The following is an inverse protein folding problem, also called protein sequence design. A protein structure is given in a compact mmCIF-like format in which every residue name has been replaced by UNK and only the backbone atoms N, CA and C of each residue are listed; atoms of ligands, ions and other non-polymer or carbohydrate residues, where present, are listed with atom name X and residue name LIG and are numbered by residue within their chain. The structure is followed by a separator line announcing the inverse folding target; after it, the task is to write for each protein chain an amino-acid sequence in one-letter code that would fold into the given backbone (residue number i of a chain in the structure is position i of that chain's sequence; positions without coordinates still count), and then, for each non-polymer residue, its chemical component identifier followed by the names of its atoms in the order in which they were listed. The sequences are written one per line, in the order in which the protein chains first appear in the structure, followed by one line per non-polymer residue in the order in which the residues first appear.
data_IF_014444653248
#
_entry.id   IF_014444653248
#
_cell.length_a   1.000
_cell.length_b   1.000
_cell.length_c   1.000
_cell.angle_alpha   90.00
_cell.angle_beta   90.00
_cell.angle_gamma   90.00
#
_symmetry.space_group_name_H-M   'P 1'
#
loop_
_entity.id
_entity.type
_entity.pdbx_description
1 polymer ?
#
# COMPACT_ATOMS: atom_id res chain seq x y z
N UNK A 1 32.09 10.68 -31.28
CA UNK A 1 31.53 9.18 -31.01
C UNK A 1 29.86 9.18 -30.66
N UNK A 2 29.27 8.67 -31.48
CA UNK A 2 27.85 8.50 -30.87
C UNK A 2 27.33 7.81 -29.26
N UNK A 3 27.00 8.90 -29.15
CA UNK A 3 26.69 8.62 -27.37
C UNK A 3 25.22 7.09 -27.97
N UNK A 4 25.93 5.82 -27.02
CA UNK A 4 25.10 4.50 -27.08
C UNK A 4 23.77 5.31 -26.16
N UNK A 5 23.11 5.42 -26.46
CA UNK A 5 21.61 6.09 -25.72
C UNK A 5 21.00 4.63 -24.99
N UNK A 6 21.21 5.16 -23.82
CA UNK A 6 21.31 3.91 -22.61
C UNK A 6 19.70 3.43 -22.41
N UNK A 7 18.94 2.39 -22.66
CA UNK A 7 17.78 2.15 -23.13
C UNK A 7 17.21 2.94 -21.57
N UNK A 8 16.22 2.91 -21.37
CA UNK A 8 15.46 3.73 -19.88
C UNK A 8 15.32 2.66 -18.65
N UNK A 9 14.46 1.32 -19.84
CA UNK A 9 14.63 0.40 -18.66
C UNK A 9 16.11 -0.40 -17.82
N UNK A 10 17.28 0.15 -18.50
CA UNK A 10 18.60 -0.61 -17.69
C UNK A 10 18.94 0.51 -16.89
N UNK A 11 18.38 1.80 -17.03
CA UNK A 11 19.47 2.77 -16.10
C UNK A 11 19.12 2.41 -14.60
N UNK A 12 17.92 1.33 -14.08
CA UNK A 12 17.62 1.22 -12.87
C UNK A 12 17.58 -0.06 -12.56
N UNK A 13 17.85 -0.54 -11.40
CA UNK A 13 18.43 -1.72 -10.63
C UNK A 13 17.07 -2.86 -10.85
N UNK A 14 16.80 -3.93 -11.05
CA UNK A 14 15.65 -4.73 -11.03
C UNK A 14 14.74 -4.66 -10.08
N UNK A 15 15.33 -4.45 -8.88
CA UNK A 15 14.49 -4.17 -7.82
C UNK A 15 13.48 -2.86 -7.90
N UNK A 16 14.24 -1.41 -8.58
CA UNK A 16 13.37 -0.67 -8.68
C UNK A 16 12.46 -0.60 -9.31
N UNK A 17 12.25 -1.29 -10.34
CA UNK A 17 10.70 -2.11 -11.08
C UNK A 17 10.25 -2.56 -10.56
N UNK A 18 10.24 -3.27 -9.31
CA UNK A 18 9.47 -4.37 -8.92
C UNK A 18 8.90 -4.04 -7.60
N UNK A 19 9.32 -2.28 -6.77
CA UNK A 19 9.06 -1.61 -5.87
C UNK A 19 8.42 -0.71 -6.62
N UNK A 20 8.42 -0.52 -7.71
CA UNK A 20 7.16 0.90 -8.46
C UNK A 20 6.00 0.19 -8.63
N UNK A 21 6.39 -1.10 -8.97
CA UNK A 21 5.42 -2.55 -9.15
C UNK A 21 4.43 -2.20 -8.04
N UNK A 22 4.68 -2.64 -7.01
CA UNK A 22 3.95 -3.41 -6.05
C UNK A 22 3.57 -1.62 -4.97
N UNK A 23 4.26 -0.92 -5.26
CA UNK A 23 3.90 0.51 -5.06
C UNK A 23 2.46 0.95 -5.53
N UNK A 24 2.70 0.83 -6.86
CA UNK A 24 1.30 1.13 -7.81
C UNK A 24 0.19 0.51 -7.69
N UNK A 25 0.70 -1.61 -7.27
CA UNK A 25 -0.70 -1.59 -7.15
C UNK A 25 -1.11 -1.76 -5.38
N UNK A 26 -0.16 -1.69 -4.69
CA UNK A 26 -0.63 -1.51 -3.05
C UNK A 26 -1.52 0.08 -2.95
N UNK A 27 -1.28 1.20 -4.42
CA UNK A 27 -2.37 2.27 -4.21
C UNK A 27 -3.11 2.00 -4.77
N UNK A 28 -3.39 0.99 -5.97
CA UNK A 28 -4.89 0.52 -6.59
C UNK A 28 -5.50 -0.06 -5.90
N UNK A 29 -5.15 -0.83 -4.84
CA UNK A 29 -6.02 -1.31 -4.17
C UNK A 29 -6.98 -1.07 -2.72
N UNK A 30 -5.89 0.27 -2.16
CA UNK A 30 -6.09 1.05 -1.51
C UNK A 30 -7.03 2.02 -2.15
N UNK A 31 -7.33 2.69 -3.11
CA UNK A 31 -8.19 3.63 -3.62
C UNK A 31 -9.33 2.78 -4.14
N UNK A 32 -9.24 1.88 -4.74
CA UNK A 32 -10.05 0.92 -5.30
C UNK A 32 -10.96 0.76 -3.64
N UNK A 33 -10.35 -0.04 -3.25
CA UNK A 33 -11.01 -0.32 -1.77
C UNK A 33 -11.93 0.60 -0.94
N UNK A 34 -11.38 2.26 -1.11
CA UNK A 34 -11.73 3.03 0.02
C UNK A 34 -12.85 3.89 -1.31
N UNK A 35 -12.92 3.48 -2.47
CA UNK A 35 -13.92 3.78 -3.17
C UNK A 35 -15.26 3.01 -3.40
N UNK A 36 -15.13 1.97 -3.33
CA UNK A 36 -16.26 0.71 -3.32
C UNK A 36 -16.99 0.72 -1.84
N UNK A 37 -15.73 0.30 -0.97
CA UNK A 37 -15.94 0.10 0.58
C UNK A 37 -17.60 0.61 0.88
N UNK A 38 -17.24 1.84 1.06
CA UNK A 38 -18.89 2.78 1.57
C UNK A 38 -19.76 2.31 0.53
N UNK A 39 -20.09 2.18 -0.61
CA UNK A 39 -21.20 1.89 -1.52
C UNK A 39 -21.14 0.52 -1.22
N UNK A 40 -20.37 -0.81 -0.81
CA UNK A 40 -20.58 -2.21 -0.92
C UNK A 40 -21.17 -2.37 0.64
N UNK A 41 -21.15 -1.54 2.23
CA UNK A 41 -21.77 -2.00 3.30
C UNK A 41 -23.07 -0.96 3.06
N UNK A 42 -23.29 0.11 2.34
CA UNK A 42 -24.79 0.92 2.59
C UNK A 42 -25.85 -0.33 1.64
N UNK A 43 -25.12 -0.56 0.34
CA UNK A 43 -26.12 -1.72 -0.87
C UNK A 43 -26.18 -2.86 -0.39
N UNK A 44 -25.06 -3.72 -0.08
CA UNK A 44 -25.48 -5.22 0.52
C UNK A 44 -25.58 -5.49 1.75
N UNK A 45 -25.01 -4.78 2.16
CA UNK A 45 -25.12 -5.13 3.61
C UNK A 45 -25.95 -4.21 4.79
N UNK A 46 -26.79 -3.37 4.07
CA UNK A 46 -27.80 -2.72 4.83
C UNK A 46 -27.49 -1.78 5.80
N UNK A 47 -26.20 -1.43 6.28
CA UNK A 47 -25.86 -0.43 6.95
C UNK A 47 -25.76 0.64 7.45
N UNK A 48 -26.31 1.25 8.30
CA UNK A 48 -26.81 2.86 8.54
C UNK A 48 -25.36 3.50 8.00
N UNK A 49 -26.22 4.45 7.33
CA UNK A 49 -24.72 5.72 7.13
C UNK A 49 -24.04 6.20 8.26
N UNK A 50 -24.22 5.87 9.79
CA UNK A 50 -23.72 6.53 10.66
C UNK A 50 -22.47 5.39 10.84
N UNK A 51 -23.02 3.87 10.98
CA UNK A 51 -22.32 3.27 11.31
C UNK A 51 -21.14 2.89 10.11
N UNK A 52 -21.10 3.20 8.82
CA UNK A 52 -20.63 2.94 8.00
C UNK A 52 -19.19 4.54 8.01
N UNK A 53 -19.43 5.35 8.09
CA UNK A 53 -19.14 6.08 8.39
C UNK A 53 -18.11 6.26 9.73
N UNK A 54 -18.50 5.38 10.72
CA UNK A 54 -17.33 4.93 12.01
C UNK A 54 -16.36 4.49 11.03
N UNK A 55 -17.18 2.80 10.20
CA UNK A 55 -15.76 1.81 9.90
C UNK A 55 -14.97 2.66 8.96
N UNK A 56 -15.10 3.70 8.63
CA UNK A 56 -14.53 4.08 7.65
C UNK A 56 -13.32 5.20 8.42
N UNK A 57 -13.78 5.50 9.43
CA UNK A 57 -13.33 6.16 10.24
C UNK A 57 -12.40 5.92 11.36
N UNK A 58 -12.23 4.61 11.67
CA UNK A 58 -11.58 3.25 12.16
C UNK A 58 -10.38 3.24 11.38
N UNK A 59 -11.05 2.62 10.42
CA UNK A 59 -10.04 1.48 9.12
C UNK A 59 -8.91 2.54 8.94
N UNK A 60 -8.55 3.54 8.48
CA UNK A 60 -7.34 4.24 8.57
C UNK A 60 -6.59 4.36 9.42
N UNK A 61 -6.98 4.98 10.61
CA UNK A 61 -6.15 4.81 11.81
C UNK A 61 -4.88 3.76 12.28
N UNK A 62 -5.84 2.42 11.87
CA UNK A 62 -5.57 1.38 12.27
C UNK A 62 -4.56 0.85 11.12
N UNK A 63 -4.72 1.35 9.97
CA UNK A 63 -3.85 1.34 8.65
C UNK A 63 -2.63 1.73 8.93
N UNK A 64 -2.44 3.34 9.70
CA UNK A 64 -1.44 4.00 10.22
C UNK A 64 -0.72 3.15 11.51
N UNK A 65 -1.66 2.37 12.42
CA UNK A 65 -1.03 1.84 13.39
C UNK A 65 -0.02 0.74 12.95
N UNK A 66 -0.57 0.28 11.73
CA UNK A 66 0.12 -1.04 11.39
C UNK A 66 1.42 -1.00 10.94
N UNK A 67 1.83 -0.07 10.45
CA UNK A 67 3.46 0.21 9.79
C UNK A 67 4.35 0.29 11.30
N UNK A 68 3.63 1.26 12.10
CA UNK A 68 4.46 1.46 13.43
C UNK A 68 5.27 -0.10 14.27
N UNK A 69 3.45 -1.07 14.16
CA UNK A 69 3.81 -2.09 14.93
C UNK A 69 4.24 -3.15 14.17
N UNK A 70 4.76 -3.58 12.73
CA UNK A 70 5.37 -4.31 12.09
C UNK A 70 6.71 -3.71 12.00
N UNK A 71 7.14 -2.33 12.01
CA UNK A 71 8.12 -1.65 12.19
C UNK A 71 8.99 -2.12 13.53
N UNK A 72 8.78 -1.99 14.02
CA UNK A 72 8.85 -2.78 15.83
C UNK A 72 8.64 -4.40 15.78
N UNK A 73 7.84 -5.08 15.26
CA UNK A 73 7.95 -6.34 14.74
C UNK A 73 9.53 -6.75 13.73
N UNK A 74 9.96 -6.07 12.77
CA UNK A 74 10.61 -5.99 11.90
C UNK A 74 11.82 -6.09 12.61
N UNK A 75 12.08 -4.91 13.70
CA UNK A 75 13.11 -4.61 14.23
C UNK A 75 13.56 -6.04 15.44
N UNK A 76 12.56 -6.66 15.59
CA UNK A 76 12.84 -8.10 16.96
C UNK A 76 12.98 -9.03 15.96
N UNK A 77 12.76 -9.49 14.42
CA UNK A 77 12.80 -10.66 13.56
C UNK A 77 13.52 -10.16 12.94
N UNK A 78 14.15 -8.75 12.48
CA UNK A 78 14.61 -8.60 11.33
C UNK A 78 16.25 -8.24 10.95
N UNK A 79 16.84 -8.08 12.76
CA UNK A 79 18.24 -8.10 12.26
C UNK A 79 19.16 -9.09 12.01
N UNK A 80 18.58 -9.55 10.99
CA UNK A 80 19.44 -10.82 9.86
C UNK A 80 20.93 -9.93 9.13
N UNK A 81 22.08 -8.90 9.94
CA UNK A 81 23.06 -8.96 9.38
C UNK A 81 22.75 -8.46 7.84
N UNK A 82 22.54 -6.83 7.30
CA UNK A 82 23.29 -6.42 6.06
C UNK A 82 23.93 -5.58 6.80
N UNK A 83 25.23 -6.00 6.41
CA UNK A 83 26.73 -5.83 6.28
C UNK A 83 27.14 -6.49 5.60
#
# INVERSE_FOLDING_TARGET
MPTKKKNFFTQFPKNFWTVITMEFFERGSYYGLASVLSIYLVTVLHFSKQSVGVINSVTRPMLYLTPILAGALADRFGYRKTL
#
